data_IF_243226153174
#
_entry.id   IF_243226153174
#
_cell.length_a   1.000
_cell.length_b   1.000
_cell.length_c   1.000
_cell.angle_alpha   90.00
_cell.angle_beta   90.00
_cell.angle_gamma   90.00
#
_symmetry.space_group_name_H-M   'P 1'
#
loop_
_entity.id
_entity.type
_entity.pdbx_description
1 polymer ?
#
# COMPACT_ATOMS: atom_id res chain seq x y z
N UNK A 1 7.21 7.69 12.82
CA UNK A 1 6.00 9.15 12.79
C UNK A 1 4.83 8.60 11.86
N UNK A 2 3.93 8.82 12.61
CA UNK A 2 2.94 8.68 11.23
C UNK A 2 2.02 9.98 11.97
N UNK A 3 2.20 10.72 10.44
CA UNK A 3 0.97 12.24 10.45
C UNK A 3 -0.02 11.96 9.28
N UNK A 4 -1.29 12.59 10.07
CA UNK A 4 -2.56 12.65 8.95
C UNK A 4 -2.65 14.22 8.15
N UNK A 5 -2.23 14.68 7.12
CA UNK A 5 -2.81 16.16 6.81
C UNK A 5 -3.71 15.68 5.91
N UNK A 6 -4.57 14.87 6.19
CA UNK A 6 -5.90 14.81 5.18
C UNK A 6 -7.02 16.08 5.71
N UNK A 7 -8.37 15.61 5.15
CA UNK A 7 -9.53 16.18 5.73
C UNK A 7 -10.32 15.84 6.60
N UNK A 8 -10.10 14.69 6.53
CA UNK A 8 -10.63 13.44 7.65
C UNK A 8 -9.47 12.93 8.85
N UNK A 9 -10.31 12.34 9.59
CA UNK A 9 -9.79 11.10 10.67
C UNK A 9 -9.33 9.81 9.66
N UNK A 10 -8.38 9.58 10.00
CA UNK A 10 -7.89 8.51 9.02
C UNK A 10 -7.29 7.69 10.15
N UNK A 11 -7.73 5.76 10.56
CA UNK A 11 -7.20 5.24 11.24
C UNK A 11 -5.78 4.00 11.19
N UNK A 12 -4.37 4.70 11.08
CA UNK A 12 -3.55 3.82 10.80
C UNK A 12 -4.05 1.83 10.80
N UNK A 13 -3.37 1.40 10.23
CA UNK A 13 -3.51 -0.29 10.63
C UNK A 13 -1.35 -0.43 10.15
N UNK A 14 -1.34 -1.74 11.21
CA UNK A 14 -0.18 -2.51 10.84
C UNK A 14 -0.27 -3.22 11.32
N UNK A 15 0.30 -4.43 10.51
CA UNK A 15 0.55 -5.54 9.87
C UNK A 15 2.33 -6.05 10.17
N UNK A 16 2.44 -6.79 10.81
CA UNK A 16 3.96 -7.24 11.15
C UNK A 16 3.74 -8.34 10.29
N UNK A 17 4.97 -8.99 9.73
CA UNK A 17 5.24 -9.98 8.39
C UNK A 17 5.27 -11.94 9.26
N UNK A 18 4.20 -12.17 8.00
CA UNK A 18 4.91 -13.63 9.13
C UNK A 18 6.06 -13.57 9.67
N UNK A 19 5.98 -14.50 10.94
CA UNK A 19 7.54 -14.27 12.23
C UNK A 19 8.26 -13.76 12.52
N UNK A 20 7.48 -12.32 12.47
CA UNK A 20 8.08 -11.36 12.89
C UNK A 20 7.06 -10.97 14.20
N UNK A 21 7.63 -10.83 15.24
CA UNK A 21 6.56 -10.19 16.64
C UNK A 21 5.96 -9.12 16.45
N UNK A 22 4.50 -9.39 16.42
CA UNK A 22 3.80 -8.09 16.74
C UNK A 22 3.61 -6.90 17.40
N UNK A 23 4.04 -5.54 16.90
CA UNK A 23 4.03 -4.59 17.36
C UNK A 23 2.91 -4.28 18.51
N UNK A 24 3.19 -3.46 19.87
CA UNK A 24 2.32 -2.86 20.91
C UNK A 24 0.97 -2.42 20.41
N UNK A 25 0.97 -1.96 19.32
CA UNK A 25 -0.20 -1.32 19.01
C UNK A 25 -0.03 -1.50 17.23
N UNK A 26 -1.06 -1.75 16.54
CA UNK A 26 -1.84 -2.63 15.23
C UNK A 26 -3.03 -2.06 14.83
N UNK A 27 -3.32 -0.69 15.40
CA UNK A 27 -4.14 -0.17 14.60
C UNK A 27 -4.56 1.36 15.37
N UNK A 28 -4.96 2.45 15.46
CA UNK A 28 -5.40 3.80 15.87
C UNK A 28 -5.97 4.95 15.34
N UNK A 29 -6.38 5.56 15.94
CA UNK A 29 -7.34 6.38 15.36
C UNK A 29 -5.93 8.21 15.26
N UNK A 30 -6.11 9.27 14.18
CA UNK A 30 -5.16 9.87 13.40
C UNK A 30 -6.36 10.96 13.34
N UNK A 31 -6.83 12.27 14.00
CA UNK A 31 -7.46 13.36 13.83
C UNK A 31 -6.83 13.96 12.72
N UNK A 32 -7.54 15.30 11.82
CA UNK A 32 -6.62 15.76 11.16
C UNK A 32 -5.71 16.54 11.63
N UNK A 33 -4.68 16.90 11.02
CA UNK A 33 -3.35 17.39 11.51
C UNK A 33 -2.55 16.81 12.77
N UNK A 34 -2.74 15.68 13.24
CA UNK A 34 -2.12 14.89 14.36
C UNK A 34 -1.23 13.79 14.17
N UNK A 35 -0.13 13.77 14.80
CA UNK A 35 0.95 13.10 14.82
C UNK A 35 0.78 11.52 15.66
N UNK A 36 1.41 10.64 15.23
CA UNK A 36 1.81 9.48 16.95
C UNK A 36 2.88 9.15 16.09
N UNK A 37 3.75 8.44 17.25
CA UNK A 37 5.30 8.20 16.97
C UNK A 37 5.19 6.49 17.92
N UNK A 38 5.10 5.93 17.16
CA UNK A 38 5.15 4.26 17.28
C UNK A 38 6.59 4.08 17.45
N UNK A 39 7.21 2.90 18.50
CA UNK A 39 8.43 2.05 17.90
C UNK A 39 8.67 1.08 17.51
N UNK A 40 9.75 1.16 16.39
CA UNK A 40 9.43 -0.55 15.98
C UNK A 40 11.05 -1.27 16.30
N UNK A 41 11.19 -2.42 16.42
CA UNK A 41 12.50 -3.20 16.89
C UNK A 41 13.42 -2.82 15.35
N UNK A 42 14.79 -2.87 15.45
CA UNK A 42 15.65 -2.60 14.55
C UNK A 42 15.16 -3.43 13.02
N UNK A 43 15.08 -4.77 13.93
CA UNK A 43 14.99 -6.23 12.80
C UNK A 43 13.47 -6.48 11.80
N UNK A 44 12.40 -5.31 12.27
CA UNK A 44 11.18 -5.51 12.09
C UNK A 44 10.35 -4.93 10.48
N UNK A 45 10.35 -6.32 10.21
CA UNK A 45 9.19 -6.01 8.82
C UNK A 45 7.84 -6.51 8.86
N UNK A 46 7.27 -5.65 8.09
CA UNK A 46 5.61 -5.66 7.61
C UNK A 46 5.44 -4.65 7.05
N UNK A 47 3.71 -4.02 7.03
CA UNK A 47 3.22 -3.16 6.60
C UNK A 47 2.31 -2.41 6.95
N UNK A 48 1.93 -0.96 6.81
CA UNK A 48 1.13 -0.06 7.23
C UNK A 48 0.03 0.37 6.04
N UNK A 49 -0.77 1.06 6.88
CA UNK A 49 -2.07 1.24 5.77
C UNK A 49 -2.71 2.48 6.52
N UNK A 50 -3.60 3.11 5.47
CA UNK A 50 -4.46 4.12 6.60
C UNK A 50 -5.89 4.06 5.92
N UNK A 51 -7.06 3.44 7.10
CA UNK A 51 -8.03 3.13 7.31
C UNK A 51 -9.22 4.29 7.14
N UNK A 52 -10.13 4.39 6.67
CA UNK A 52 -10.86 5.62 5.97
C UNK A 52 -12.39 5.50 5.74
N UNK A 53 -13.22 6.15 6.65
CA UNK A 53 -14.80 6.39 6.86
C UNK A 53 -15.08 5.15 7.72
N UNK A 54 -14.37 5.17 9.03
CA UNK A 54 -14.83 3.83 9.81
C UNK A 54 -15.50 4.36 11.03
N UNK A 55 -16.11 3.56 11.57
CA UNK A 55 -17.48 3.91 12.18
C UNK A 55 -17.28 2.57 12.87
N UNK A 56 -17.97 2.92 14.37
CA UNK A 56 -18.52 2.17 15.07
C UNK A 56 -19.53 1.62 15.41
N UNK A 57 -20.24 0.94 15.34
CA UNK A 57 -21.71 0.24 15.71
C UNK A 57 -22.49 0.33 16.67
N UNK A 58 -23.55 0.36 17.47
CA UNK A 58 -24.00 0.48 18.74
C UNK A 58 -23.74 -1.23 19.55
N UNK A 59 -23.30 -1.96 18.42
CA UNK A 59 -23.00 -3.47 19.05
C UNK A 59 -21.25 -3.19 19.46
N UNK A 60 -20.34 -2.59 19.21
CA UNK A 60 -18.74 -2.06 19.35
C UNK A 60 -18.38 -2.77 18.17
N UNK A 61 -18.89 -2.93 17.40
CA UNK A 61 -18.33 -3.65 16.15
C UNK A 61 -17.78 -2.27 14.88
N UNK A 62 -16.24 -1.81 15.47
CA UNK A 62 -15.79 -1.21 14.47
C UNK A 62 -15.59 -1.26 12.61
N UNK A 63 -15.93 -0.91 12.01
CA UNK A 63 -15.50 -1.26 10.35
C UNK A 63 -15.04 0.17 9.47
N UNK A 64 -14.24 0.09 8.39
CA UNK A 64 -14.04 1.08 7.46
C UNK A 64 -14.40 0.80 5.97
N UNK A 65 -15.07 1.79 5.42
CA UNK A 65 -14.96 1.64 3.82
C UNK A 65 -13.68 1.00 2.95
N UNK A 66 -12.70 1.59 2.99
CA UNK A 66 -11.68 1.48 2.79
C UNK A 66 -10.84 0.73 3.88
N UNK A 67 -9.50 -0.45 3.29
CA UNK A 67 -8.23 -1.00 3.95
C UNK A 67 -8.80 -1.02 5.05
N UNK A 68 -9.87 -1.76 5.25
CA UNK A 68 -10.73 -2.56 6.71
C UNK A 68 -9.95 -3.72 7.23
N UNK A 69 -9.42 -4.08 8.04
CA UNK A 69 -8.58 -5.03 8.41
C UNK A 69 -9.82 -6.58 8.93
N UNK A 70 -10.88 -6.52 9.12
CA UNK A 70 -11.81 -7.22 9.83
C UNK A 70 -11.75 -7.74 11.02
N UNK A 71 -11.01 -7.34 11.83
CA UNK A 71 -10.89 -7.33 13.89
C UNK A 71 -11.96 -6.93 14.23
N UNK A 72 -13.02 -6.12 13.35
CA UNK A 72 -13.82 -5.89 14.06
C UNK A 72 -13.90 -4.67 15.27
N UNK A 73 -12.62 -4.11 15.49
CA UNK A 73 -12.12 -3.57 16.18
C UNK A 73 -10.97 -2.76 16.00
N UNK A 74 -10.29 -0.92 16.31
CA UNK A 74 -10.11 0.00 15.91
C UNK A 74 -8.40 -0.98 16.01
N UNK A 75 -7.67 -1.56 16.61
CA UNK A 75 -6.85 -2.38 16.77
C UNK A 75 -7.05 -3.70 15.83
N UNK A 76 -5.77 -3.88 14.64
CA UNK A 76 -5.84 -5.03 13.51
C UNK A 76 -5.48 -6.44 13.65
N UNK A 77 -5.00 -6.57 15.22
CA UNK A 77 -4.97 -7.97 15.64
C UNK A 77 -3.97 -8.74 14.60
N UNK A 78 -3.34 -8.40 13.67
CA UNK A 78 -2.90 -9.52 12.74
C UNK A 78 -3.44 -9.47 11.31
N UNK A 79 -4.74 -9.20 11.85
CA UNK A 79 -5.41 -8.69 10.22
C UNK A 79 -4.97 -7.64 8.81
N UNK A 80 -5.17 -8.15 8.01
CA UNK A 80 -4.56 -7.41 7.04
C UNK A 80 -5.46 -6.64 6.39
N UNK A 81 -4.97 -5.33 5.81
CA UNK A 81 -6.16 -4.51 5.12
C UNK A 81 -6.74 -5.24 3.69
N UNK A 82 -8.27 -5.14 3.95
CA UNK A 82 -9.23 -5.66 2.38
C UNK A 82 -8.79 -4.74 1.56
N UNK A 83 -8.25 -5.10 0.11
CA UNK A 83 -8.25 -3.97 -0.87
C UNK A 83 -9.03 -3.46 -1.24
N UNK A 84 -9.03 -2.02 -2.24
CA UNK A 84 -8.10 -1.69 -2.16
C UNK A 84 -7.52 -0.85 -1.46
N UNK A 85 -5.79 -1.13 -0.50
CA UNK A 85 -5.20 -0.02 -0.39
C UNK A 85 -3.97 0.00 -0.49
N UNK A 86 -3.30 1.79 -0.34
CA UNK A 86 -1.99 2.08 -0.37
C UNK A 86 -1.30 1.37 0.81
N UNK A 87 -0.15 0.86 0.49
CA UNK A 87 0.60 0.09 1.71
C UNK A 87 2.04 1.15 1.98
N UNK A 88 2.54 1.21 2.27
CA UNK A 88 3.54 1.32 3.17
C UNK A 88 4.49 0.01 3.56
N UNK A 89 5.59 -0.26 3.26
CA UNK A 89 5.83 -1.54 3.45
C UNK A 89 7.57 -1.48 3.69
N UNK A 90 7.96 -2.60 4.89
CA UNK A 90 9.49 -1.92 5.64
C UNK A 90 10.16 -3.75 5.76
N UNK A 91 10.93 -3.95 5.95
CA UNK A 91 12.20 -4.27 5.66
C UNK A 91 13.19 -4.19 6.51
N UNK A 92 13.59 -3.22 7.93
CA UNK A 92 14.44 -3.11 9.03
C UNK A 92 15.54 -3.76 9.05
N UNK A 93 16.82 -3.43 9.43
CA UNK A 93 17.82 -4.33 9.11
C UNK A 93 18.16 -5.59 8.48
N UNK A 94 17.80 -5.13 7.33
CA UNK A 94 17.77 -6.37 6.45
C UNK A 94 19.24 -6.27 5.62
N UNK A 95 19.10 -7.09 4.32
CA UNK A 95 20.23 -7.58 3.84
C UNK A 95 21.37 -6.60 3.50
N UNK A 96 22.85 -6.50 4.10
CA UNK A 96 23.66 -5.71 4.52
C UNK A 96 23.53 -4.52 5.81
N UNK A 97 22.61 -5.28 6.69
CA UNK A 97 22.38 -4.08 7.27
C UNK A 97 21.49 -3.06 6.99
N UNK A 98 20.70 -2.73 5.47
CA UNK A 98 20.08 -1.97 5.18
C UNK A 98 18.27 -2.07 5.58
N UNK A 99 17.76 -0.72 5.66
CA UNK A 99 16.40 -1.01 5.46
C UNK A 99 15.97 -1.15 3.67
N UNK A 100 15.14 -1.46 4.13
CA UNK A 100 13.89 -1.41 2.71
C UNK A 100 13.05 -1.33 2.90
N UNK A 101 12.35 -0.48 2.13
CA UNK A 101 11.26 0.27 2.41
C UNK A 101 10.71 0.87 1.12
N UNK A 102 9.03 1.14 0.87
CA UNK A 102 8.48 1.34 -0.57
C UNK A 102 6.82 1.80 0.30
N UNK A 103 6.53 2.50 -1.01
CA UNK A 103 5.14 2.62 -0.76
C UNK A 103 4.41 1.74 -2.07
N UNK A 104 3.74 0.99 -2.15
CA UNK A 104 3.15 -0.03 -3.15
C UNK A 104 1.47 -0.07 -3.20
N UNK A 105 0.97 -0.12 -4.70
CA UNK A 105 0.07 0.31 -5.11
C UNK A 105 -0.31 -1.33 -5.45
N UNK A 106 0.06 -1.79 -5.43
CA UNK A 106 0.24 -3.31 -5.60
C UNK A 106 -1.72 -3.96 -5.48
N UNK A 107 -1.64 -3.50 -4.42
CA UNK A 107 -3.25 -3.91 -3.37
C UNK A 107 -4.08 -2.87 -3.91
N UNK A 108 -3.83 -2.04 -5.03
CA UNK A 108 -4.19 -0.94 -5.18
C UNK A 108 -4.08 0.20 -4.60
N UNK A 109 -4.81 1.36 -4.35
CA UNK A 109 -5.20 2.97 -3.37
C UNK A 109 -6.27 3.56 -3.32
N UNK A 110 -5.90 3.81 -2.14
CA UNK A 110 -7.25 4.60 -1.53
C UNK A 110 -7.05 5.83 -0.62
N UNK A 111 -6.05 6.10 -0.10
CA UNK A 111 -4.84 7.13 0.08
C UNK A 111 -3.56 7.79 -0.48
N UNK A 112 -3.15 9.06 -0.76
CA UNK A 112 -2.08 9.52 -1.38
C UNK A 112 -1.70 8.99 -0.02
N UNK A 113 0.31 8.89 0.21
CA UNK A 113 1.07 8.50 1.16
C UNK A 113 2.25 8.90 0.58
N UNK A 114 3.40 8.88 1.57
CA UNK A 114 4.46 9.21 1.29
C UNK A 114 5.64 9.03 2.76
N UNK A 115 6.51 8.17 2.80
CA UNK A 115 7.63 7.84 3.19
C UNK A 115 8.64 8.63 3.25
N UNK A 116 9.00 9.13 4.26
CA UNK A 116 10.46 9.84 4.08
C UNK A 116 11.34 9.57 5.34
N UNK A 117 12.62 8.61 4.93
CA UNK A 117 13.59 8.64 6.48
C UNK A 117 13.91 10.12 6.75
N UNK A 118 14.11 9.83 7.69
CA UNK A 118 15.23 11.41 8.76
C UNK A 118 16.54 10.46 9.04
N UNK A 119 17.92 10.98 8.77
CA UNK A 119 18.87 10.60 9.01
C UNK A 119 18.52 9.62 7.84
N UNK A 120 19.71 8.62 8.39
CA UNK A 120 21.05 7.34 7.74
C UNK A 120 21.24 8.03 6.25
N UNK A 121 21.54 6.76 5.42
CA UNK A 121 22.58 7.65 4.27
C UNK A 121 22.19 6.32 3.19
N UNK A 122 22.99 6.66 2.10
CA UNK A 122 22.58 5.70 1.17
C UNK A 122 21.91 6.12 -0.13
N UNK A 123 22.73 5.62 -1.67
CA UNK A 123 22.17 6.53 -2.63
C UNK A 123 20.64 6.33 -2.97
N UNK A 124 19.59 5.83 -2.66
CA UNK A 124 18.51 5.36 -2.53
C UNK A 124 17.75 5.62 -1.31
N UNK A 125 18.10 6.81 -0.21
CA UNK A 125 17.69 6.78 0.84
C UNK A 125 16.91 7.98 0.82
N UNK A 126 15.77 7.56 0.39
CA UNK A 126 15.00 9.09 -0.43
C UNK A 126 13.81 9.17 -0.09
N UNK A 127 12.73 9.99 -0.10
CA UNK A 127 11.76 9.74 -0.09
C UNK A 127 10.96 8.95 -1.17
N UNK A 128 9.75 7.88 -0.54
CA UNK A 128 8.88 7.08 -1.92
C UNK A 128 7.70 7.20 -0.95
N UNK A 129 6.95 7.19 -2.46
CA UNK A 129 5.21 7.27 -2.09
C UNK A 129 4.48 7.83 -3.27
N UNK A 130 3.24 7.79 -3.08
CA UNK A 130 2.15 8.47 -4.19
C UNK A 130 1.63 9.58 -3.63
N UNK A 131 1.76 10.76 -4.57
CA UNK A 131 1.22 12.25 -3.98
C UNK A 131 0.28 12.72 -4.46
N UNK A 132 -0.36 11.88 -5.81
CA UNK A 132 -1.40 12.14 -6.44
C UNK A 132 -2.79 11.30 -6.19
N UNK A 133 -3.66 12.57 -6.38
CA UNK A 133 -4.89 11.38 -6.17
C UNK A 133 -5.59 10.73 -7.42
N UNK A 134 -5.57 9.56 -7.01
CA UNK A 134 -5.26 8.22 -7.84
C UNK A 134 -6.80 7.83 -8.34
N UNK A 135 -7.50 8.94 -7.51
CA UNK A 135 -9.37 8.50 -7.87
C UNK A 135 -9.61 8.77 -8.42
N UNK A 136 -9.18 10.11 -9.45
CA UNK A 136 -9.26 11.33 -10.74
C UNK A 136 -9.16 10.40 -11.63
N UNK A 137 -8.10 9.59 -11.76
CA UNK A 137 -7.48 8.86 -12.63
C UNK A 137 -8.24 7.61 -12.90
N UNK A 138 -8.34 6.92 -12.03
CA UNK A 138 -9.13 5.30 -12.01
C UNK A 138 -10.17 4.78 -12.97
N UNK A 139 -9.85 4.29 -14.05
CA UNK A 139 -10.18 3.32 -15.01
C UNK A 139 -11.91 3.07 -14.07
N UNK A 140 -13.12 2.92 -14.96
CA UNK A 140 -14.26 2.76 -14.64
C UNK A 140 -14.37 1.37 -13.88
N UNK A 141 -13.30 0.42 -14.47
CA UNK A 141 -13.11 -1.08 -13.90
C UNK A 141 -12.43 -1.47 -12.98
N UNK A 142 -11.94 -0.66 -12.14
CA UNK A 142 -11.13 -0.09 -11.13
C UNK A 142 -11.71 0.36 -9.90
N UNK A 143 -12.81 1.30 -10.50
CA UNK A 143 -13.37 2.32 -9.38
C UNK A 143 -14.12 1.60 -8.23
N UNK A 144 -13.77 1.79 -6.73
CA UNK A 144 -14.95 1.78 -5.45
C UNK A 144 -15.44 2.96 -5.31
N UNK A 145 -16.64 2.87 -5.10
CA UNK A 145 -17.68 3.95 -4.56
C UNK A 145 -18.23 3.76 -3.23
N UNK A 146 -18.47 4.42 -2.24
CA UNK A 146 -19.23 4.58 -1.21
C UNK A 146 -20.73 4.47 -1.33
N UNK A 147 -21.50 4.33 -0.29
CA UNK A 147 -22.94 4.08 -0.59
C UNK A 147 -23.70 5.37 -0.82
N UNK A 148 -22.56 6.59 -0.39
CA UNK A 148 -22.94 7.75 -0.81
C UNK A 148 -23.17 8.62 -2.52
N UNK A 149 -21.82 7.36 -3.21
CA UNK A 149 -21.97 7.51 -5.00
C UNK A 149 -20.23 8.16 -4.81
N UNK A 150 -19.85 8.45 -3.38
CA UNK A 150 -18.19 9.02 -3.87
C UNK A 150 -16.79 8.54 -3.88
N UNK A 151 -16.34 8.19 -4.72
CA UNK A 151 -15.61 7.71 -5.48
C UNK A 151 -14.12 7.38 -4.20
N UNK A 152 -14.03 6.71 -3.77
CA UNK A 152 -13.04 6.17 -2.38
C UNK A 152 -11.51 5.47 -2.81
N UNK A 153 -11.74 4.62 -3.55
CA UNK A 153 -10.73 3.94 -4.01
C UNK A 153 -10.44 3.54 -5.23
N UNK A 154 -9.19 2.94 -5.87
CA UNK A 154 -9.25 2.50 -7.16
C UNK A 154 -8.46 1.09 -6.81
N UNK A 155 -9.02 0.19 -7.25
CA UNK A 155 -8.24 -1.56 -7.08
C UNK A 155 -7.27 -1.49 -8.20
N UNK A 156 -6.67 -2.69 -7.99
CA UNK A 156 -5.39 -2.87 -8.71
C UNK A 156 -6.22 -3.67 -9.80
N UNK A 157 -5.51 -3.96 -11.20
CA UNK A 157 -5.79 -4.57 -11.61
C UNK A 157 -6.22 -6.76 -11.20
N UNK A 158 -5.08 -7.23 -10.76
CA UNK A 158 -5.50 -8.06 -9.61
C UNK A 158 -6.55 -8.29 -8.79
N UNK A 159 -6.46 -6.99 -8.10
CA UNK A 159 -8.22 -7.18 -7.26
C UNK A 159 -9.11 -7.48 -7.77
N UNK A 160 -9.15 -6.81 -9.14
CA UNK A 160 -10.39 -6.18 -10.39
C UNK A 160 -11.07 -7.59 -10.98
N UNK A 161 -9.87 -8.18 -11.43
CA UNK A 161 -10.19 -9.49 -12.50
C UNK A 161 -9.66 -10.97 -11.78
N UNK A 162 -8.30 -10.61 -11.35
CA UNK A 162 -7.90 -12.19 -10.93
C UNK A 162 -7.13 -13.03 -11.74
N UNK A 163 -6.93 -12.28 -13.01
CA UNK A 163 -5.79 -12.94 -14.10
C UNK A 163 -4.42 -13.06 -13.41
N UNK A 164 -3.93 -14.20 -13.85
CA UNK A 164 -2.35 -14.70 -13.48
C UNK A 164 -1.50 -13.54 -14.15
N UNK A 165 -1.63 -12.99 -14.67
CA UNK A 165 -1.01 -11.90 -15.83
C UNK A 165 -1.33 -10.81 -14.80
N UNK A 166 -2.36 -10.49 -14.00
CA UNK A 166 -1.75 -8.80 -13.18
C UNK A 166 -2.06 -9.43 -12.03
N UNK A 167 -1.95 -10.54 -11.38
CA UNK A 167 -1.63 -11.05 -9.88
C UNK A 167 -0.38 -11.80 -9.81
N UNK A 168 0.16 -11.46 -10.98
CA UNK A 168 1.87 -12.49 -11.11
C UNK A 168 2.08 -13.89 -10.68
N UNK A 169 1.23 -14.51 -10.94
CA UNK A 169 1.53 -15.82 -10.15
C UNK A 169 1.07 -16.59 -11.31
N UNK A 170 0.91 -18.18 -10.70
CA UNK A 170 1.49 -19.30 -12.14
C UNK A 170 1.91 -18.80 -13.09
N UNK A 171 1.69 -19.46 -14.42
CA UNK A 171 2.62 -19.43 -15.42
C UNK A 171 3.46 -17.88 -15.41
N UNK A 172 2.88 -17.14 -14.68
CA UNK A 172 3.32 -15.21 -14.75
C UNK A 172 3.82 -15.36 -13.15
N UNK A 173 4.63 -16.11 -12.79
CA UNK A 173 5.27 -15.73 -11.49
C UNK A 173 6.58 -15.61 -11.27
N UNK A 174 7.23 -14.88 -12.41
CA UNK A 174 8.38 -14.45 -12.36
C UNK A 174 8.28 -13.12 -13.17
N UNK A 175 9.46 -12.10 -12.63
CA UNK A 175 9.39 -11.06 -12.87
C UNK A 175 10.10 -11.10 -15.10
N UNK A 176 10.02 -11.80 -15.07
CA UNK A 176 10.21 -12.44 -16.62
C UNK A 176 9.28 -12.79 -17.73
N UNK A 177 8.32 -13.00 -16.96
CA UNK A 177 6.83 -13.69 -17.31
C UNK A 177 5.86 -12.82 -17.07
N UNK A 178 5.85 -11.84 -16.02
CA UNK A 178 4.69 -11.19 -15.57
C UNK A 178 5.27 -10.18 -15.96
N UNK A 179 4.77 -9.07 -16.96
CA UNK A 179 4.92 -7.41 -17.74
C UNK A 179 3.96 -6.32 -17.26
N UNK A 180 4.49 -5.35 -16.88
CA UNK A 180 3.20 -3.94 -16.92
C UNK A 180 2.61 -4.43 -17.91
N UNK A 181 1.28 -4.00 -17.24
CA UNK A 181 -0.23 -3.84 -18.01
C UNK A 181 -0.41 -2.13 -17.99
N UNK A 182 -1.49 -2.38 -19.32
CA UNK A 182 -2.06 -0.54 -18.79
C UNK A 182 -2.59 -0.05 -17.77
N UNK A 183 -2.66 -1.18 -17.12
CA UNK A 183 -3.52 -0.31 -15.42
C UNK A 183 -2.17 -0.65 -14.39
N UNK A 184 -1.50 -1.53 -14.43
CA UNK A 184 -0.13 -0.73 -13.71
C UNK A 184 0.46 -0.07 -14.11
N UNK A 185 0.89 0.70 -15.39
CA UNK A 185 1.20 1.32 -15.85
C UNK A 185 0.95 2.93 -15.73
N UNK A 186 -0.67 3.03 -15.44
CA UNK A 186 -1.87 4.02 -14.93
C UNK A 186 -0.76 4.45 -13.47
N UNK A 187 -1.50 3.07 -12.96
CA UNK A 187 -0.69 3.98 -11.05
C UNK A 187 0.80 4.27 -11.24
N UNK A 188 1.66 3.58 -12.19
CA UNK A 188 3.16 3.88 -12.39
C UNK A 188 3.42 5.68 -12.98
N UNK A 189 2.40 5.94 -13.91
CA UNK A 189 2.59 6.91 -14.59
C UNK A 189 2.36 8.15 -13.38
N UNK A 190 0.95 8.04 -12.34
CA UNK A 190 0.64 9.21 -11.82
C UNK A 190 1.43 8.78 -10.35
N UNK A 191 2.37 7.82 -9.95
CA UNK A 191 2.87 7.59 -8.55
C UNK A 191 4.19 6.83 -8.90
N UNK A 192 5.23 7.64 -9.61
CA UNK A 192 6.37 7.33 -10.47
C UNK A 192 7.48 6.59 -9.19
N UNK A 193 7.22 6.93 -8.01
CA UNK A 193 8.67 6.45 -6.84
C UNK A 193 7.83 5.36 -5.93
N UNK A 194 6.60 4.86 -6.12
CA UNK A 194 5.70 3.53 -6.02
C UNK A 194 5.72 2.55 -6.49
N UNK A 195 5.73 1.41 -6.05
CA UNK A 195 4.77 -0.04 -6.79
C UNK A 195 4.06 -0.07 -7.47
N UNK A 196 4.00 -0.27 -8.77
CA UNK A 196 2.74 -0.52 -9.41
C UNK A 196 2.30 -2.00 -9.69
N UNK A 197 2.89 -2.66 -9.61
CA UNK A 197 2.65 -4.19 -9.60
C UNK A 197 3.84 -4.92 -9.16
N UNK A 198 3.53 -6.51 -8.81
CA UNK A 198 4.54 -7.05 -7.82
C UNK A 198 5.88 -7.23 -8.24
N UNK A 199 6.43 -6.86 -9.65
CA UNK A 199 7.94 -6.96 -10.29
C UNK A 199 8.38 -5.60 -10.57
N UNK A 200 7.79 -4.47 -9.69
CA UNK A 200 8.39 -3.26 -10.21
C UNK A 200 9.63 -2.84 -9.47
N UNK A 201 10.76 -3.69 -9.35
CA UNK A 201 11.47 -3.38 -8.32
C UNK A 201 12.95 -2.34 -8.63
N UNK A 202 12.33 -1.98 -10.16
CA UNK A 202 13.86 -0.86 -10.15
C UNK A 202 13.58 0.55 -10.00
N UNK A 203 12.75 0.81 -9.82
CA UNK A 203 12.38 2.52 -9.63
C UNK A 203 11.42 2.40 -8.23
N UNK A 204 11.10 1.27 -8.08
CA UNK A 204 10.44 1.40 -6.25
C UNK A 204 10.99 0.76 -4.86
N UNK A 205 12.00 0.09 -5.03
CA UNK A 205 12.88 -0.37 -3.98
C UNK A 205 13.20 0.63 -3.21
N UNK A 206 13.00 1.55 -1.92
CA UNK A 206 14.24 2.47 -1.39
C UNK A 206 14.92 1.44 -0.63
N UNK A 207 16.71 1.82 -0.25
CA UNK A 207 17.28 1.43 0.80
C UNK A 207 18.14 3.05 1.23
N UNK A 208 17.84 2.33 3.04
CA UNK A 208 18.40 3.18 3.91
C UNK A 208 19.50 2.37 4.45
N UNK A 209 20.36 3.07 5.39
CA UNK A 209 21.47 2.55 6.23
C UNK A 209 21.85 3.39 7.14
N UNK A 210 22.33 2.89 8.23
CA UNK A 210 22.19 3.76 9.57
C UNK A 210 21.30 3.84 10.28
N UNK A 211 20.48 3.37 10.48
CA UNK A 211 18.93 2.93 11.11
C UNK A 211 18.16 4.26 11.45
N UNK A 212 17.76 4.84 10.33
CA UNK A 212 16.86 6.15 10.12
C UNK A 212 15.58 5.88 11.13
N UNK A 213 15.20 6.79 11.33
CA UNK A 213 13.51 7.03 11.42
C UNK A 213 13.31 7.10 10.56
N UNK A 214 11.68 7.19 10.54
CA UNK A 214 10.74 7.32 9.02
C UNK A 214 9.75 8.23 9.44
N UNK A 215 9.66 8.85 8.19
CA UNK A 215 7.79 9.74 8.84
C UNK A 215 7.12 9.00 7.65
N UNK A 216 6.01 9.17 8.08
CA UNK A 216 4.63 8.34 6.88
C UNK A 216 3.87 9.58 7.03
N UNK A 217 3.47 10.30 6.32
CA UNK A 217 2.51 11.13 5.60
C UNK A 217 1.57 10.84 4.89
N UNK A 218 -0.16 10.58 5.63
CA UNK A 218 -0.91 10.67 4.83
C UNK A 218 -1.15 12.01 4.60
N UNK A 219 -1.82 12.05 2.97
CA UNK A 219 -2.10 13.02 2.27
C UNK A 219 -1.33 14.21 2.40
N UNK A 220 0.05 13.83 1.94
CA UNK A 220 1.41 14.66 1.81
C UNK A 220 0.79 16.47 1.05
N UNK A 221 1.77 17.34 1.02
CA UNK A 221 1.81 18.26 -0.02
C UNK A 221 2.73 18.52 -0.84
N UNK A 222 2.34 18.95 -2.14
CA UNK A 222 1.29 19.33 -2.79
C UNK A 222 0.55 17.85 -3.00
N UNK A 223 -0.77 17.91 -2.70
CA UNK A 223 -1.49 16.81 -3.42
C UNK A 223 -2.21 17.72 -4.20
N UNK A 224 -2.26 17.13 -5.69
CA UNK A 224 -3.30 17.42 -6.33
C UNK A 224 -4.92 17.61 -6.38
N UNK A 225 -5.20 16.73 -5.39
CA UNK A 225 -6.93 16.95 -4.72
C UNK A 225 -7.11 18.15 -4.12
N UNK A 226 -6.74 19.02 -4.03
CA UNK A 226 -6.71 20.18 -2.99
C UNK A 226 -7.52 21.15 -4.36
N UNK A 227 -8.42 20.99 -4.85
CA UNK A 227 -9.61 21.74 -5.54
C UNK A 227 -9.96 22.52 -4.09
N UNK A 228 -10.12 23.73 -4.14
CA UNK A 228 -10.20 24.84 -3.24
C UNK A 228 -11.47 24.74 -2.79
N UNK A 229 -12.26 24.96 -1.62
CA UNK A 229 -13.53 25.05 -1.50
C UNK A 229 -13.32 26.49 -0.56
N UNK A 230 -12.43 27.65 -1.80
CA UNK A 230 -12.56 29.07 -0.98
C UNK A 230 -13.51 29.35 -1.83
N UNK A 231 -14.41 30.08 -1.29
CA UNK A 231 -15.26 31.30 -1.71
C UNK A 231 -14.91 32.36 -1.82
N UNK A 232 -15.35 32.85 -3.23
CA UNK A 232 -15.16 34.24 -4.03
C UNK A 232 -15.00 34.98 -3.14
N UNK A 233 -14.07 35.95 -3.58
CA UNK A 233 -13.91 37.15 -3.06
C UNK A 233 -13.35 38.57 -4.27
N UNK A 234 -14.24 39.19 -4.88
CA UNK A 234 -13.50 39.97 -6.43
C UNK A 234 -12.29 40.93 -6.24
N UNK A 235 -11.11 40.47 -7.19
CA UNK A 235 -10.70 41.47 -7.24
C UNK A 235 -9.41 40.90 -8.40
N UNK A 236 -9.74 41.36 -10.27
CA UNK A 236 -9.24 40.70 -10.98
C UNK A 236 -7.90 42.00 -11.26
N UNK A 237 -6.93 40.71 -11.62
CA UNK A 237 -6.12 41.52 -13.04
C UNK A 237 -5.56 40.85 -13.76
N UNK A 238 -5.73 40.98 -14.87
CA UNK A 238 -5.26 39.62 -16.09
C UNK A 238 -3.56 39.76 -15.63
N UNK A 239 -2.91 38.85 -16.22
CA UNK A 239 -1.84 38.73 -17.33
C UNK A 239 -1.81 36.92 -18.02
N UNK A 240 -2.00 36.58 -19.07
CA UNK A 240 -1.01 36.19 -20.07
C UNK A 240 -0.58 34.73 -19.64
N UNK A 241 -0.83 34.06 -20.89
CA UNK A 241 -0.30 32.44 -21.07
C UNK A 241 0.62 32.13 -21.90
N UNK A 242 1.37 31.18 -21.76
CA UNK A 242 2.31 30.80 -22.10
C UNK A 242 2.29 29.14 -22.33
N UNK A 243 2.32 28.38 -23.35
CA UNK A 243 1.52 26.96 -24.00
C UNK A 243 2.77 26.07 -23.11
N UNK A 244 2.19 24.87 -22.60
CA UNK A 244 2.62 23.73 -22.50
C UNK A 244 3.61 22.82 -23.65
N UNK A 245 4.46 22.60 -23.99
CA UNK A 245 5.13 21.53 -25.06
C UNK A 245 5.08 20.32 -24.46
N UNK A 246 4.52 19.24 -24.62
CA UNK A 246 4.38 18.21 -24.49
C UNK A 246 4.94 17.13 -24.64
N UNK A 247 6.34 17.43 -25.19
CA UNK A 247 7.26 16.12 -25.78
C UNK A 247 8.51 15.53 -24.93
N UNK A 248 8.20 14.96 -23.73
CA UNK A 248 8.92 14.11 -23.57
C UNK A 248 9.42 13.10 -23.98
N UNK A 249 10.57 12.89 -24.87
CA UNK A 249 11.00 11.77 -25.84
C UNK A 249 11.69 10.85 -24.96
N UNK A 250 11.20 9.39 -24.47
CA UNK A 250 11.84 8.42 -23.93
C UNK A 250 13.07 7.89 -24.65
N UNK A 251 14.03 8.04 -24.95
CA UNK A 251 15.55 7.04 -25.08
C UNK A 251 15.75 6.02 -24.94
N UNK A 252 15.72 4.62 -25.67
CA UNK A 252 16.02 3.84 -25.01
C UNK A 252 17.95 3.58 -25.24
N UNK A 253 18.50 3.25 -23.98
CA UNK A 253 19.33 2.93 -24.15
C UNK A 253 20.10 1.73 -23.70
N UNK A 254 20.49 0.80 -23.97
CA UNK A 254 20.89 -0.73 -24.34
C UNK A 254 21.32 -0.99 -22.71
N UNK A 255 21.98 -2.07 -22.71
CA UNK A 255 22.52 -3.30 -21.87
C UNK A 255 23.91 -3.03 -21.86
N UNK A 256 24.12 -2.91 -20.56
CA UNK A 256 25.15 -3.39 -19.74
C UNK A 256 24.50 -4.44 -18.62
N UNK A 257 25.32 -6.12 -18.61
CA UNK A 257 24.82 -7.38 -17.90
C UNK A 257 25.61 -7.00 -16.34
N UNK A 258 25.00 -8.02 -15.33
CA UNK A 258 25.94 -8.44 -14.84
C UNK A 258 25.49 -8.26 -13.05
N UNK A 259 24.67 -8.57 -12.24
CA UNK A 259 25.03 -8.50 -11.15
C UNK A 259 22.99 -9.18 -10.91
N UNK A 260 23.89 -10.41 -9.58
CA UNK A 260 23.26 -11.40 -9.09
C UNK A 260 22.21 -10.52 -8.10
N UNK A 261 21.34 -9.81 -8.30
CA UNK A 261 20.21 -9.57 -7.26
C UNK A 261 19.91 -10.72 -6.43
N UNK A 262 19.87 -10.29 -5.27
CA UNK A 262 18.79 -11.44 -4.08
C UNK A 262 17.69 -11.77 -4.33
N UNK A 263 16.87 -12.67 -4.92
CA UNK A 263 15.70 -12.74 -4.97
C UNK A 263 15.09 -12.22 -3.93
N UNK A 264 14.12 -11.62 -5.13
CA UNK A 264 12.76 -10.61 -4.25
C UNK A 264 11.76 -11.19 -2.98
N UNK A 265 11.52 -10.15 -2.30
CA UNK A 265 10.68 -10.80 -1.17
C UNK A 265 9.53 -10.93 -2.01
N UNK A 266 9.10 -12.58 -1.32
CA UNK A 266 7.91 -13.01 -1.84
C UNK A 266 6.94 -12.84 -1.53
N UNK A 267 5.87 -11.57 -2.24
CA UNK A 267 4.36 -11.52 -1.40
C UNK A 267 3.99 -12.70 -1.65
N UNK A 268 3.75 -13.28 -0.06
CA UNK A 268 2.57 -14.36 0.20
C UNK A 268 1.52 -14.01 0.06
N UNK A 269 1.01 -14.36 -1.29
CA UNK A 269 -0.23 -14.21 -1.32
C UNK A 269 -1.23 -15.13 -0.30
N UNK A 270 -1.48 -14.57 0.22
CA UNK A 270 -2.22 -15.78 1.86
C UNK A 270 -3.46 -16.30 0.89
N UNK A 271 -4.10 -17.20 -0.15
CA UNK A 271 -5.28 -17.36 -0.29
C UNK A 271 -5.86 -17.82 0.08
N UNK A 272 -6.85 -17.50 0.72
CA UNK A 272 -7.98 -17.89 2.06
C UNK A 272 -8.99 -19.17 0.81
N UNK A 273 -8.03 -20.31 1.24
CA UNK A 273 -9.15 -21.41 0.85
C UNK A 273 -9.61 -22.02 2.29
N UNK A 274 -11.27 -21.83 1.92
CA UNK A 274 -12.07 -22.46 2.75
C UNK A 274 -11.62 -23.92 3.07
N UNK A 275 -11.49 -24.47 4.37
CA UNK A 275 -11.62 -25.92 4.47
C UNK A 275 -12.93 -26.44 5.57
N UNK A 276 -13.75 -26.41 4.87
CA UNK A 276 -14.62 -27.22 5.51
C UNK A 276 -14.68 -28.84 5.50
N UNK A 277 -14.24 -29.38 7.02
CA UNK A 277 -14.12 -30.65 7.01
C UNK A 277 -15.10 -31.42 8.36
N UNK A 278 -16.19 -32.12 7.56
CA UNK A 278 -16.62 -32.60 8.24
C UNK A 278 -16.15 -34.07 8.86
N UNK A 279 -16.21 -34.27 10.22
CA UNK A 279 -15.28 -35.58 11.01
C UNK A 279 -16.79 -36.37 11.07
N UNK A 280 -16.80 -37.68 10.91
CA UNK A 280 -18.02 -38.74 10.70
C UNK A 280 -16.98 -40.02 10.35
N UNK A 281 -16.26 -40.50 11.65
CA UNK A 281 -16.22 -41.80 11.71
C UNK A 281 -16.64 -42.59 12.90
N UNK A 282 -17.29 -43.65 12.76
CA UNK A 282 -17.54 -44.11 13.86
C UNK A 282 -16.78 -45.27 14.63
N UNK A 283 -16.52 -45.70 16.06
CA UNK A 283 -15.24 -46.90 16.55
C UNK A 283 -16.40 -47.61 16.65
N UNK A 284 -15.67 -48.76 15.61
CA UNK A 284 -16.37 -50.18 15.46
C UNK A 284 -14.81 -50.82 16.55
N UNK A 285 -15.87 -51.75 17.22
CA UNK A 285 -15.46 -52.66 18.95
C UNK A 285 -14.63 -53.79 18.41
N UNK A 286 -14.22 -54.40 19.22
CA UNK A 286 -12.75 -55.33 19.84
C UNK A 286 -13.81 -56.74 19.21
N UNK A 287 -13.41 -57.78 18.64
CA UNK A 287 -13.59 -59.39 18.79
C UNK A 287 -12.28 -59.72 17.49
N UNK A 288 -11.31 -60.50 17.58
CA UNK A 288 -11.16 -61.44 18.51
C UNK A 288 -9.75 -61.90 18.04
N UNK A 289 -9.08 -62.91 19.67
CA UNK A 289 -8.46 -63.61 18.97
C UNK A 289 -7.88 -64.75 18.73
N UNK A 290 -6.52 -64.95 17.74
CA UNK A 290 -6.22 -66.34 17.61
C UNK A 290 -4.50 -65.75 16.96
#
# INVERSE_FOLDING_TARGET
MFTNKCEQTIWPGILSNAGVAPLDITGFSLERGESKTISAPSSWGGRLWGRTQCTEDSAGQFSCVTGDCGSGKEECAGGNAAPPATLAEFTLDGSGGMDFYDVSLVDGYNLPMLVVPQGGSGANCSATGCRVDVNGLCPSALKVTSSEGDMVACKSACEAFGDPEYCCSGAFGTPDACKPSSYSMMFKGACPSAYSYAYDDRTSTFTCSGAPDYVITFCPSPNTSQKSSAIADSGGVEEQAAGMDNSMVYDGALDVSGGVHPMGSSHVFSSDAIVGAMAIIATMYVITQS
#
